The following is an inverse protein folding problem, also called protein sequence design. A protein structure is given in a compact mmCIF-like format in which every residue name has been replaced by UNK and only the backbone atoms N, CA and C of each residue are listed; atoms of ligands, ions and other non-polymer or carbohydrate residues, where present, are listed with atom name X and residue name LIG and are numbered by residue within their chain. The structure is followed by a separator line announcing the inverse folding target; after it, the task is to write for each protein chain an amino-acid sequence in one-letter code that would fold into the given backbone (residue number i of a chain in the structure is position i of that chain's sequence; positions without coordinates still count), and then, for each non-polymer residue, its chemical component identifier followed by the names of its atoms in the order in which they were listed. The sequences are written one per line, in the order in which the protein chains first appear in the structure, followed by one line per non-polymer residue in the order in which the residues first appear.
data_IF_739363379594
#
_entry.id   IF_739363379594
#
_cell.length_a   1.000
_cell.length_b   1.000
_cell.length_c   1.000
_cell.angle_alpha   90.00
_cell.angle_beta   90.00
_cell.angle_gamma   90.00
#
_symmetry.space_group_name_H-M   'P 1'
#
loop_
_entity.id
_entity.type
_entity.pdbx_description
1 polymer ?
#
# COMPACT_ATOMS: atom_id res chain seq x y z
N UNK A 1 2.48 2.40 19.38
CA UNK A 1 1.64 2.80 17.82
C UNK A 1 1.64 4.01 17.36
N UNK A 2 1.79 3.62 16.33
CA UNK A 2 2.11 5.08 15.33
C UNK A 2 0.63 5.39 15.27
N UNK A 3 0.27 6.87 14.99
CA UNK A 3 -1.12 7.06 14.72
C UNK A 3 -1.23 7.14 13.56
N UNK A 4 -2.50 6.45 12.77
CA UNK A 4 -2.43 7.06 11.15
C UNK A 4 -2.13 8.33 10.36
N UNK A 5 -2.10 9.46 11.16
CA UNK A 5 -1.66 10.55 10.50
C UNK A 5 -0.17 10.39 10.44
N UNK A 6 0.35 9.97 11.64
CA UNK A 6 1.78 9.51 11.58
C UNK A 6 2.38 9.00 10.54
N UNK A 7 1.77 7.85 10.22
CA UNK A 7 1.85 6.83 8.96
C UNK A 7 2.02 7.49 7.24
N UNK A 8 0.31 8.45 7.40
CA UNK A 8 0.30 9.03 6.42
C UNK A 8 1.82 9.97 6.18
N UNK A 9 2.30 10.88 6.84
CA UNK A 9 2.92 11.71 6.80
C UNK A 9 4.41 10.83 6.04
N UNK A 10 5.10 10.03 7.48
CA UNK A 10 5.88 9.53 7.02
C UNK A 10 6.33 8.52 5.45
N UNK A 11 4.96 7.69 4.83
CA UNK A 11 4.46 7.86 3.57
C UNK A 11 5.13 8.32 2.99
N UNK A 12 4.14 9.70 2.98
CA UNK A 12 4.69 10.63 2.03
C UNK A 12 5.75 11.29 1.73
N UNK A 13 6.62 11.44 3.38
CA UNK A 13 7.88 11.59 3.25
C UNK A 13 8.43 10.79 2.12
N UNK A 14 8.41 9.33 2.29
CA UNK A 14 9.37 8.41 1.69
C UNK A 14 9.30 7.96 0.43
N UNK A 15 7.79 8.75 -0.33
CA UNK A 15 7.31 8.79 -1.85
C UNK A 15 8.07 10.23 -2.04
N UNK A 16 8.70 10.95 -1.69
CA UNK A 16 8.97 12.59 -1.85
C UNK A 16 10.52 11.97 -2.30
N UNK A 17 10.95 10.84 -1.31
CA UNK A 17 12.54 10.57 -1.70
C UNK A 17 12.37 9.90 -2.99
N UNK A 18 11.50 8.68 -3.42
CA UNK A 18 11.73 7.96 -4.65
C UNK A 18 11.69 8.89 -5.67
N UNK A 19 10.04 9.95 -5.73
CA UNK A 19 10.43 10.97 -6.78
C UNK A 19 11.86 11.47 -6.97
N UNK A 20 12.50 12.04 -5.99
CA UNK A 20 13.94 12.19 -6.35
C UNK A 20 14.86 11.33 -6.85
N UNK A 21 14.73 10.26 -6.53
CA UNK A 21 15.53 8.81 -7.20
C UNK A 21 15.19 9.17 -8.64
N UNK A 22 13.48 8.89 -9.14
CA UNK A 22 13.12 9.07 -10.31
C UNK A 22 13.63 10.15 -11.50
N UNK A 23 13.32 11.59 -10.72
CA UNK A 23 14.14 13.04 -11.32
C UNK A 23 15.43 12.43 -11.52
N UNK A 24 16.37 11.96 -10.43
CA UNK A 24 18.02 11.69 -10.82
C UNK A 24 17.88 10.63 -11.81
N UNK A 25 17.07 9.63 -11.85
CA UNK A 25 17.95 8.44 -12.63
C UNK A 25 17.28 8.55 -13.92
N UNK A 26 15.73 8.84 -14.01
CA UNK A 26 15.20 9.01 -15.61
C UNK A 26 14.27 10.34 -15.83
N UNK A 27 14.58 11.57 -15.42
CA UNK A 27 14.72 12.54 -15.72
C UNK A 27 13.23 13.23 -15.39
N UNK A 28 12.51 12.01 -15.09
CA UNK A 28 11.15 12.53 -14.67
C UNK A 28 10.58 11.77 -13.50
N UNK A 29 9.68 12.00 -12.86
CA UNK A 29 8.84 11.36 -11.80
C UNK A 29 7.54 10.43 -12.17
N UNK A 30 7.69 9.45 -11.88
CA UNK A 30 6.13 8.82 -12.21
C UNK A 30 5.28 9.57 -11.48
N UNK A 31 4.50 9.11 -12.88
CA UNK A 31 2.65 9.52 -12.75
C UNK A 31 2.22 8.86 -11.60
N UNK A 32 0.71 9.07 -11.41
CA UNK A 32 -0.24 8.69 -10.62
C UNK A 32 -0.57 7.17 -10.95
N UNK A 33 -0.40 7.65 -12.50
CA UNK A 33 -1.06 6.03 -13.29
C UNK A 33 0.06 4.57 -13.14
N UNK A 34 1.30 5.28 -13.24
CA UNK A 34 2.32 4.50 -12.85
C UNK A 34 2.42 3.57 -11.46
N UNK A 35 2.80 5.07 -10.17
CA UNK A 35 2.13 4.49 -9.12
C UNK A 35 0.58 3.47 -8.84
N UNK A 36 -0.42 3.73 -9.35
CA UNK A 36 -1.20 2.55 -9.28
C UNK A 36 -0.90 1.02 -9.80
N UNK A 37 -0.51 0.71 -11.19
CA UNK A 37 0.41 0.25 -11.83
C UNK A 37 1.41 -0.46 -10.81
N UNK A 38 2.14 0.61 -10.05
CA UNK A 38 2.90 -0.30 -9.23
C UNK A 38 2.02 -1.12 -8.04
N UNK A 39 1.20 -0.60 -7.11
CA UNK A 39 0.14 -1.15 -6.95
C UNK A 39 -0.31 -2.32 -7.17
N UNK A 40 -0.82 -2.51 -8.08
CA UNK A 40 -1.78 -3.02 -8.68
C UNK A 40 -0.82 -4.79 -8.27
N UNK A 41 0.38 -4.58 -9.03
CA UNK A 41 1.88 -5.68 -8.98
C UNK A 41 1.94 -6.20 -7.62
N UNK A 42 2.08 -4.91 -6.37
CA UNK A 42 2.21 -5.68 -4.95
C UNK A 42 0.23 -6.29 -4.79
N UNK A 43 -0.53 -6.06 -4.49
CA UNK A 43 -1.58 -6.13 -4.77
C UNK A 43 -1.87 -7.76 -5.14
N UNK A 44 -1.08 -7.78 -6.70
CA UNK A 44 -1.33 -9.49 -7.51
C UNK A 44 -0.35 -10.27 -6.78
N UNK A 45 0.90 -10.19 -5.87
CA UNK A 45 1.69 -10.59 -4.96
C UNK A 45 0.86 -10.93 -3.62
N UNK A 46 -0.04 -10.29 -2.78
CA UNK A 46 -0.74 -10.28 -1.12
C UNK A 46 -1.75 -11.77 -1.73
N UNK A 47 -2.62 -11.49 -2.68
CA UNK A 47 -3.36 -13.00 -3.06
C UNK A 47 -2.21 -13.80 -3.59
N UNK A 48 -1.48 -13.63 -4.05
CA UNK A 48 -0.75 -15.06 -4.23
C UNK A 48 0.06 -15.81 -2.92
N UNK A 49 0.63 -15.00 -2.22
CA UNK A 49 1.31 -15.27 -1.05
C UNK A 49 0.36 -15.62 0.19
N UNK A 50 -1.06 -14.83 -0.37
CA UNK A 50 -2.24 -15.80 0.87
C UNK A 50 -2.54 -16.72 0.30
N UNK A 51 -2.73 -17.37 -0.84
CA UNK A 51 -2.71 -18.42 -1.41
C UNK A 51 -1.69 -19.44 -0.82
N UNK A 52 -0.43 -19.28 -0.81
CA UNK A 52 0.84 -20.00 -0.11
C UNK A 52 0.37 -20.18 1.36
N UNK A 53 0.60 -18.97 2.46
CA UNK A 53 0.34 -19.06 3.17
C UNK A 53 -0.93 -20.13 3.73
N UNK A 54 -2.04 -20.07 2.84
CA UNK A 54 -3.56 -21.06 3.41
C UNK A 54 -3.25 -22.37 3.01
N UNK A 55 -1.65 -22.90 2.66
CA UNK A 55 -1.41 -23.85 2.31
C UNK A 55 -2.15 -24.73 0.70
N UNK A 56 -2.84 -23.65 -0.05
CA UNK A 56 -2.96 -23.62 -1.41
C UNK A 56 -2.48 -23.54 -2.46
N UNK A 57 -1.18 -22.87 -2.39
CA UNK A 57 -0.89 -22.90 -3.40
C UNK A 57 0.78 -23.35 -2.56
N UNK A 58 1.68 -24.25 -3.74
CA UNK A 58 3.51 -24.57 -3.19
C UNK A 58 4.31 -23.48 -3.88
N UNK A 59 4.58 -22.43 -2.40
CA UNK A 59 5.66 -21.50 -2.67
C UNK A 59 7.30 -22.26 -2.25
N UNK A 60 8.18 -22.58 -3.05
CA UNK A 60 9.37 -23.05 -2.81
C UNK A 60 10.48 -22.14 -2.23
N UNK A 61 10.93 -22.15 -1.37
CA UNK A 61 12.24 -21.83 -0.69
C UNK A 61 12.13 -20.21 -0.43
N UNK A 62 10.75 -19.99 0.37
CA UNK A 62 10.98 -18.60 0.79
C UNK A 62 9.71 -18.68 2.26
N UNK A 63 9.87 -17.94 3.11
CA UNK A 63 9.56 -17.41 4.14
C UNK A 63 8.02 -16.78 3.97
N UNK A 64 7.33 -17.62 3.43
CA UNK A 64 5.61 -16.74 3.02
C UNK A 64 4.97 -15.66 3.78
N UNK A 65 5.27 -16.11 5.49
CA UNK A 65 4.43 -15.27 6.09
C UNK A 65 5.58 -14.04 6.62
N UNK A 66 6.60 -13.65 6.25
CA UNK A 66 7.35 -12.57 6.47
C UNK A 66 7.29 -11.62 5.10
N UNK A 67 6.94 -12.57 3.80
CA UNK A 67 6.89 -11.79 2.64
C UNK A 67 5.80 -11.26 2.71
N UNK A 68 4.42 -11.73 2.66
CA UNK A 68 3.04 -11.22 2.93
C UNK A 68 2.97 -10.28 3.80
N UNK A 69 3.32 -10.42 4.94
CA UNK A 69 3.61 -9.35 5.81
C UNK A 69 4.26 -7.87 5.41
N UNK A 70 5.26 -8.05 4.38
CA UNK A 70 5.96 -7.38 3.53
C UNK A 70 4.72 -6.47 2.57
N UNK A 71 4.05 -7.24 1.82
CA UNK A 71 3.41 -7.22 0.65
C UNK A 71 2.23 -6.33 1.02
N UNK A 72 1.54 -7.00 2.11
CA UNK A 72 0.61 -6.02 2.66
C UNK A 72 0.64 -4.39 3.00
N UNK A 73 1.73 -4.32 3.89
CA UNK A 73 2.66 -3.01 4.53
C UNK A 73 2.48 -2.49 3.62
N UNK A 74 3.30 -3.01 2.38
CA UNK A 74 3.76 -2.42 1.01
C UNK A 74 2.55 -1.80 0.83
N UNK A 75 1.22 -2.33 0.26
CA UNK A 75 -0.11 -2.30 -0.12
C UNK A 75 -0.79 -1.26 0.47
N UNK A 76 -1.07 -1.22 1.87
CA UNK A 76 -1.27 -0.16 2.62
C UNK A 76 -0.40 1.32 2.18
N UNK A 77 1.10 1.44 1.99
CA UNK A 77 1.79 2.50 1.84
C UNK A 77 1.28 2.53 0.34
N UNK A 78 1.10 2.14 -0.88
CA UNK A 78 0.80 2.37 -1.99
C UNK A 78 -0.57 3.00 -2.02
N UNK A 79 -1.91 2.35 -1.58
CA UNK A 79 -3.29 3.03 -1.25
C UNK A 79 -2.89 4.68 -0.07
N UNK A 80 -2.28 4.61 1.13
CA UNK A 80 -2.17 5.89 0.92
C UNK A 80 -1.46 6.83 0.11
N UNK A 81 -0.27 6.75 -0.36
CA UNK A 81 0.38 7.68 -1.67
C UNK A 81 -0.80 7.73 -2.66
N UNK A 82 -1.24 6.98 -3.35
CA UNK A 82 -2.89 7.11 -4.05
C UNK A 82 -3.60 8.23 -3.39
N UNK A 83 -4.01 7.70 -2.48
CA UNK A 83 -5.01 9.02 -2.02
C UNK A 83 -4.37 10.24 -1.67
N UNK A 84 -3.01 10.70 -1.00
CA UNK A 84 -2.67 12.28 -1.25
C UNK A 84 -2.22 12.11 -2.27
N UNK A 85 -2.00 11.38 -3.23
CA UNK A 85 -1.38 12.15 -4.66
C UNK A 85 -2.87 12.35 -5.19
N UNK A 86 -4.06 12.16 -4.71
CA UNK A 86 -5.17 12.47 -5.75
C UNK A 86 -6.03 13.50 -4.83
N UNK A 87 -5.21 13.91 -3.94
CA UNK A 87 -6.25 14.68 -3.21
C UNK A 87 -7.10 14.42 -2.26
N UNK A 88 -7.15 13.20 -1.97
CA UNK A 88 -8.28 12.18 -0.85
C UNK A 88 -7.54 12.37 0.50
N UNK A 89 -8.19 12.85 1.31
CA UNK A 89 -7.64 12.36 2.36
C UNK A 89 -8.41 10.84 2.95
N UNK A 90 -7.02 10.72 3.16
CA UNK A 90 -8.17 8.74 3.68
C UNK A 90 -7.98 8.70 4.88
N UNK A 91 -7.62 9.53 5.83
CA UNK A 91 -7.51 9.28 7.31
C UNK A 91 -9.26 9.67 7.32
N UNK A 92 -9.84 10.89 7.16
CA UNK A 92 -11.06 11.02 7.37
C UNK A 92 -11.97 9.63 6.20
N UNK A 93 -11.84 9.52 4.96
CA UNK A 93 -12.02 8.60 4.26
C UNK A 93 -12.23 7.27 5.02
N UNK A 94 -11.40 6.75 5.26
CA UNK A 94 -11.61 5.32 6.86
C UNK A 94 -11.96 5.75 7.70
N UNK A 95 -12.02 6.87 8.59
CA UNK A 95 -12.94 6.95 9.40
C UNK A 95 -14.55 6.78 9.26
N UNK A 96 -14.84 7.78 8.16
CA UNK A 96 -16.20 7.29 7.44
C UNK A 96 -16.94 6.04 7.25
N UNK A 97 -15.25 5.28 6.81
CA UNK A 97 -15.79 3.88 6.49
C UNK A 97 -16.58 3.18 7.36
N UNK A 98 -15.18 2.83 8.17
CA UNK A 98 -15.59 2.37 9.59
C UNK A 98 -16.44 2.48 10.40
N UNK A 99 -17.17 3.94 10.60
CA UNK A 99 -18.46 4.14 11.16
C UNK A 99 -19.30 3.70 10.45
N UNK A 100 -19.52 3.47 9.02
CA UNK A 100 -20.70 3.22 8.19
C UNK A 100 -20.70 1.39 7.80
N UNK A 101 -19.72 0.74 8.47
CA UNK A 101 -19.48 -0.72 8.56
C UNK A 101 -20.28 -1.17 9.90
N UNK A 102 -19.77 -0.28 10.97
CA UNK A 102 -20.03 -0.73 12.32
C UNK A 102 -21.53 -0.10 12.53
N UNK A 103 -22.83 0.45 11.94
CA UNK A 103 -23.33 1.14 11.82
C UNK A 103 -24.44 0.25 10.61
N UNK A 104 -23.80 -0.65 9.81
CA UNK A 104 -24.28 -1.91 9.14
C UNK A 104 -24.23 -3.19 9.36
N UNK A 105 -23.44 -3.66 10.54
CA UNK A 105 -23.17 -4.86 10.91
C UNK A 105 -23.91 -5.14 12.64
N UNK A 106 -24.58 -5.94 12.63
CA UNK A 106 -25.04 -5.96 14.15
C UNK A 106 -24.17 -6.27 14.89
#
# INVERSE_FOLDING_TARGET
MSDFKEIINRSMAIRAKYHALEDKHHGSKWTIEEDALAFLTDAGLVGRLTMAHEGRWTKSDSDVDSELAHKLAENIWWQIVLAERMGIDINVSMETFLAKLERRLP
#
